data_IF_386897459717
#
_entry.id   IF_386897459717
#
_cell.length_a   1.000
_cell.length_b   1.000
_cell.length_c   1.000
_cell.angle_alpha   90.00
_cell.angle_beta   90.00
_cell.angle_gamma   90.00
#
_symmetry.space_group_name_H-M   'P 1'
#
loop_
_entity.id
_entity.type
_entity.pdbx_description
1 polymer ?
#
# COMPACT_ATOMS: atom_id res chain seq x y z
N UNK A 1 -9.83 27.99 -4.82
CA UNK A 1 -9.69 27.72 -3.34
C UNK A 1 -8.33 27.35 -3.17
N UNK A 2 -8.14 27.70 -2.10
CA UNK A 2 -6.61 26.89 -1.50
C UNK A 2 -7.25 25.79 -0.66
N UNK A 3 -6.72 24.65 -1.04
CA UNK A 3 -6.88 23.27 -0.62
C UNK A 3 -5.99 23.38 1.03
N UNK A 4 -6.55 23.85 2.08
CA UNK A 4 -5.93 22.99 3.21
C UNK A 4 -5.29 21.85 3.38
N UNK A 5 -4.29 21.28 3.09
CA UNK A 5 -3.53 20.05 3.21
C UNK A 5 -2.68 20.34 4.56
N UNK A 6 -2.67 19.47 5.37
CA UNK A 6 -2.19 19.29 6.45
C UNK A 6 -2.37 19.71 7.93
N UNK A 7 -3.04 18.84 8.45
CA UNK A 7 -2.80 18.05 9.89
C UNK A 7 -3.29 16.83 10.26
N UNK A 8 -3.98 15.97 9.64
CA UNK A 8 -4.64 14.48 9.52
C UNK A 8 -3.77 14.13 8.92
N UNK A 9 -3.46 13.99 7.83
CA UNK A 9 -2.32 13.52 6.49
C UNK A 9 -1.06 13.25 7.64
N UNK A 10 -0.31 14.01 8.42
CA UNK A 10 0.94 13.69 8.97
C UNK A 10 1.02 12.73 10.17
N UNK A 11 -0.16 12.80 10.81
CA UNK A 11 -0.27 11.45 11.98
C UNK A 11 -0.54 10.25 11.24
N UNK A 12 -1.74 9.88 10.20
CA UNK A 12 -1.85 8.84 9.34
C UNK A 12 -0.87 8.17 9.03
N UNK A 13 0.13 9.25 8.03
CA UNK A 13 1.35 8.72 7.15
C UNK A 13 2.41 8.21 8.08
N UNK A 14 2.09 9.20 9.63
CA UNK A 14 3.52 8.39 10.42
C UNK A 14 2.91 7.69 11.26
N UNK A 15 1.62 7.04 11.13
CA UNK A 15 1.15 6.07 11.97
C UNK A 15 2.00 4.59 11.10
N UNK A 16 1.12 4.59 10.06
CA UNK A 16 1.45 3.73 8.63
C UNK A 16 2.81 3.35 8.51
N UNK A 17 3.79 4.82 8.38
CA UNK A 17 5.11 4.37 8.59
C UNK A 17 5.72 3.08 9.91
N UNK A 18 5.30 3.55 11.27
CA UNK A 18 5.27 2.69 11.78
C UNK A 18 5.19 1.29 11.67
N UNK A 19 3.92 0.84 11.17
CA UNK A 19 3.45 -0.16 11.17
C UNK A 19 4.40 -1.03 9.65
N UNK A 20 4.42 -0.13 8.98
CA UNK A 20 5.12 -0.41 7.44
C UNK A 20 6.82 -1.14 8.13
N UNK A 21 7.44 -0.08 9.11
CA UNK A 21 8.53 -0.54 9.85
C UNK A 21 8.27 -1.82 10.40
N UNK A 22 7.81 -1.86 11.40
CA UNK A 22 8.08 -3.29 12.13
C UNK A 22 7.22 -4.53 11.37
N UNK A 23 6.74 -4.05 10.21
CA UNK A 23 5.73 -5.04 9.64
C UNK A 23 7.23 -5.62 8.52
N UNK A 24 7.74 -4.77 7.92
CA UNK A 24 9.06 -5.28 7.19
C UNK A 24 10.53 -5.98 8.14
N UNK A 25 10.62 -5.50 8.91
CA UNK A 25 11.56 -6.22 9.75
C UNK A 25 10.93 -7.26 10.20
N UNK A 26 10.11 -7.77 10.65
CA UNK A 26 9.40 -9.37 10.92
C UNK A 26 8.99 -10.05 9.93
N UNK A 27 8.88 -9.94 8.55
CA UNK A 27 8.60 -10.34 7.54
C UNK A 27 9.48 -10.42 6.40
N UNK A 28 10.07 -9.51 6.11
CA UNK A 28 11.22 -9.39 5.07
C UNK A 28 12.54 -9.43 5.66
N UNK A 29 12.74 -9.07 6.93
CA UNK A 29 14.17 -8.61 7.00
C UNK A 29 14.67 -7.46 6.20
N UNK A 30 13.95 -6.64 6.36
CA UNK A 30 13.93 -5.13 5.72
C UNK A 30 13.96 -4.10 7.05
N UNK A 31 15.50 -3.74 7.24
CA UNK A 31 15.72 -2.97 7.96
C UNK A 31 15.16 -1.29 7.93
N UNK A 32 13.92 -0.67 7.53
CA UNK A 32 13.45 0.56 6.99
C UNK A 32 14.18 1.66 7.82
N UNK A 33 14.56 2.74 7.52
CA UNK A 33 15.17 4.16 8.23
C UNK A 33 13.73 4.60 8.35
N UNK A 34 13.61 5.78 9.27
CA UNK A 34 12.47 6.42 9.46
C UNK A 34 11.97 7.40 8.55
N UNK A 35 12.92 7.73 7.13
CA UNK A 35 12.92 8.17 6.25
C UNK A 35 12.51 7.73 4.83
N UNK A 36 12.50 6.24 4.88
CA UNK A 36 12.18 5.63 3.87
C UNK A 36 10.55 4.47 4.52
N UNK A 37 10.56 4.52 5.81
CA UNK A 37 9.22 4.16 6.15
C UNK A 37 8.03 5.25 5.61
N UNK A 38 8.62 6.21 5.91
CA UNK A 38 7.84 7.59 6.18
C UNK A 38 7.43 7.72 4.23
N UNK A 39 8.49 7.56 3.33
CA UNK A 39 8.16 7.59 1.87
C UNK A 39 7.46 6.57 1.74
N UNK A 40 7.69 5.33 1.91
CA UNK A 40 6.59 4.49 2.01
C UNK A 40 5.24 3.80 1.78
N UNK A 41 4.90 5.06 3.49
CA UNK A 41 3.50 5.24 3.41
C UNK A 41 3.00 6.51 2.96
N UNK A 42 3.38 7.46 2.66
CA UNK A 42 3.01 8.15 1.63
C UNK A 42 2.32 7.80 0.27
N UNK A 43 3.31 7.04 -0.34
CA UNK A 43 3.21 5.94 -1.76
C UNK A 43 2.14 5.25 -1.31
N UNK A 44 2.27 4.86 -0.73
CA UNK A 44 0.88 3.62 0.31
C UNK A 44 -0.78 4.47 0.17
N UNK A 45 -0.30 5.44 0.70
CA UNK A 45 -1.88 6.27 0.49
C UNK A 45 -1.64 6.69 -0.69
N UNK A 46 -1.00 7.44 -1.48
CA UNK A 46 -1.24 7.85 -2.89
C UNK A 46 -1.75 6.70 -3.56
N UNK A 47 -1.38 5.36 -3.76
CA UNK A 47 -1.87 4.21 -3.95
C UNK A 47 -3.56 3.68 -3.89
N UNK A 48 -3.62 4.16 -3.04
CA UNK A 48 -4.90 3.95 -1.83
C UNK A 48 -5.51 4.48 -3.05
N UNK A 49 -5.49 6.21 -2.74
CA UNK A 49 -6.58 6.84 -3.44
C UNK A 49 -6.09 7.02 -4.98
N UNK A 50 -5.16 6.01 -5.38
CA UNK A 50 -5.53 5.61 -7.09
C UNK A 50 -6.24 4.89 -7.18
N UNK A 51 -6.46 3.73 -6.98
CA UNK A 51 -7.21 2.70 -6.83
C UNK A 51 -8.46 3.03 -6.46
N UNK A 52 -8.74 4.04 -5.63
CA UNK A 52 -10.31 3.98 -5.38
C UNK A 52 -11.10 4.60 -6.77
N UNK A 53 -9.97 5.05 -7.72
CA UNK A 53 -10.80 5.81 -8.91
C UNK A 53 -10.66 5.16 -10.20
N UNK A 54 -9.39 4.62 -10.19
CA UNK A 54 -8.95 3.40 -11.13
C UNK A 54 -8.35 2.90 -11.48
N UNK A 55 -7.50 1.65 -11.97
CA UNK A 55 -6.52 0.55 -11.97
C UNK A 55 -5.40 1.24 -11.52
N UNK A 56 -4.09 1.26 -10.75
CA UNK A 56 -2.95 1.41 -10.35
C UNK A 56 -1.84 0.29 -10.17
N UNK A 57 -0.71 0.17 -10.42
CA UNK A 57 0.66 -0.35 -10.50
C UNK A 57 1.23 -0.01 -9.64
N UNK A 58 1.51 -1.39 -8.45
CA UNK A 58 2.21 -1.22 -7.78
C UNK A 58 2.83 -2.68 -7.92
N UNK A 59 3.97 -3.10 -6.90
CA UNK A 59 5.02 -4.09 -6.72
C UNK A 59 5.23 -4.37 -5.57
N UNK A 60 5.15 -5.75 -5.41
CA UNK A 60 4.91 -6.65 -4.16
C UNK A 60 6.05 -7.75 -3.92
N UNK A 61 7.15 -6.76 -2.79
CA UNK A 61 8.09 -7.56 -2.83
C UNK A 61 7.34 -8.85 -1.87
N UNK A 62 8.49 -10.03 -2.13
CA UNK A 62 8.14 -11.52 -1.26
C UNK A 62 8.96 -12.06 -0.73
N UNK A 63 8.39 -12.66 0.16
CA UNK A 63 9.63 -13.18 1.65
C UNK A 63 11.01 -13.89 0.99
N UNK A 64 10.68 -14.12 -0.08
CA UNK A 64 12.09 -14.74 -0.72
C UNK A 64 12.77 -13.63 -1.36
N UNK A 65 12.87 -12.04 -1.43
CA UNK A 65 13.21 -10.95 -1.90
C UNK A 65 12.96 -10.44 -3.44
N UNK A 66 11.89 -11.64 -3.87
CA UNK A 66 11.73 -11.48 -5.09
C UNK A 66 10.51 -10.24 -5.47
N UNK A 67 10.09 -10.13 -6.58
CA UNK A 67 8.59 -8.72 -6.55
C UNK A 67 8.33 -9.24 -7.95
N UNK A 68 6.89 -8.80 -7.00
CA UNK A 68 5.99 -9.18 -7.96
C UNK A 68 4.69 -7.89 -8.95
N UNK A 69 4.80 -7.66 -10.23
CA UNK A 69 4.37 -6.34 -10.40
C UNK A 69 2.75 -6.68 -10.41
N UNK A 70 1.72 -5.95 -10.22
CA UNK A 70 0.47 -6.24 -9.57
C UNK A 70 -0.14 -5.07 -10.51
N UNK A 71 -1.61 -5.04 -10.91
CA UNK A 71 -2.43 -3.94 -11.49
C UNK A 71 -3.67 -4.08 -10.71
N UNK A 72 -3.57 -3.39 -9.82
CA UNK A 72 -5.07 -3.29 -8.54
C UNK A 72 -5.53 -2.17 -8.61
N UNK A 73 -6.98 -2.43 -8.07
CA UNK A 73 -7.82 -1.35 -8.13
C UNK A 73 -8.59 -1.87 -7.10
N UNK A 74 -9.85 -0.95 -6.68
CA UNK A 74 -10.67 -0.75 -5.35
C UNK A 74 -12.03 -0.14 -5.68
N UNK A 75 -12.37 -0.06 -7.32
CA UNK A 75 -13.62 0.32 -8.06
C UNK A 75 -14.60 0.04 -7.54
N UNK A 76 -15.08 -1.47 -7.89
CA UNK A 76 -15.76 -2.70 -7.04
C UNK A 76 -16.26 -2.93 -5.42
N UNK A 77 -15.21 -2.18 -4.90
CA UNK A 77 -15.35 -3.09 -3.55
C UNK A 77 -16.68 -3.16 -2.78
N UNK A 78 -17.65 -1.72 -3.27
CA UNK A 78 -18.67 -1.27 -1.88
C UNK A 78 -19.59 -2.32 -2.80
N UNK A 79 -19.52 -2.55 -4.30
CA UNK A 79 -20.38 -4.25 -4.73
C UNK A 79 -20.30 -5.22 -4.16
N UNK A 80 -18.70 -5.29 -4.16
CA UNK A 80 -18.82 -6.86 -3.72
C UNK A 80 -19.26 -6.95 -1.85
N UNK A 81 -18.72 -6.33 -1.23
CA UNK A 81 -18.51 -6.04 -0.01
C UNK A 81 -19.63 -5.64 0.78
N UNK A 82 -20.66 -4.61 0.44
CA UNK A 82 -21.70 -3.85 0.60
C UNK A 82 -21.45 -2.65 1.66
N UNK A 83 -20.39 -2.37 1.72
CA UNK A 83 -19.90 -1.11 2.25
C UNK A 83 -18.52 -0.25 1.50
N UNK A 84 -18.77 0.70 1.29
CA UNK A 84 -17.79 1.79 1.15
C UNK A 84 -15.85 1.52 1.49
N UNK A 85 -14.97 1.41 1.06
CA UNK A 85 -13.66 0.91 1.54
C UNK A 85 -13.20 2.10 2.34
N UNK A 86 -13.02 1.92 3.66
CA UNK A 86 -12.41 2.95 4.70
C UNK A 86 -10.79 2.40 5.04
N UNK A 87 -10.43 3.49 4.64
CA UNK A 87 -8.70 2.80 4.98
C UNK A 87 -8.23 3.32 6.48
N UNK A 88 -7.60 2.43 7.24
CA UNK A 88 -6.96 2.52 8.44
C UNK A 88 -5.40 2.23 8.70
N UNK A 89 -5.06 3.47 8.46
CA UNK A 89 -3.92 3.69 8.58
C UNK A 89 -3.00 2.77 9.83
N UNK A 90 -3.85 2.13 10.62
CA UNK A 90 -3.10 0.50 11.71
C UNK A 90 -2.85 -0.72 10.74
N UNK A 91 -3.90 -0.36 9.32
CA UNK A 91 -4.07 -1.98 9.05
C UNK A 91 -2.95 -2.35 8.02
N UNK A 92 -2.66 -3.45 8.83
CA UNK A 92 -1.00 -4.15 7.59
C UNK A 92 -1.42 -4.60 6.53
N UNK A 93 -2.40 -4.91 6.28
CA UNK A 93 -3.32 -5.69 5.06
C UNK A 93 -4.48 -4.72 3.96
N UNK A 94 -4.02 -4.24 3.09
CA UNK A 94 -4.60 -3.85 2.07
C UNK A 94 -5.36 -4.75 0.86
N UNK A 95 -6.87 -4.84 0.87
CA UNK A 95 -7.42 -5.44 -0.07
C UNK A 95 -7.42 -4.96 -1.57
N UNK A 96 -7.24 -5.51 -2.26
CA UNK A 96 -7.68 -5.26 -3.82
C UNK A 96 -7.91 -6.00 -4.55
N UNK A 97 -8.44 -5.41 -6.03
CA UNK A 97 -8.77 -6.61 -6.95
C UNK A 97 -7.85 -6.55 -7.94
N UNK A 98 -7.15 -7.83 -7.97
CA UNK A 98 -5.91 -8.16 -9.44
C UNK A 98 -6.66 -8.14 -10.39
N UNK A 99 -6.37 -7.26 -11.49
CA UNK A 99 -6.99 -6.84 -13.00
C UNK A 99 -6.59 -7.87 -13.38
N UNK A 100 -5.16 -8.62 -13.31
CA UNK A 100 -4.95 -9.84 -14.15
C UNK A 100 -5.51 -11.15 -13.75
N UNK A 101 -6.06 -11.58 -12.32
CA UNK A 101 -6.23 -12.68 -12.07
C UNK A 101 -7.86 -12.66 -10.98
N UNK A 102 -8.29 -11.71 -11.93
CA UNK A 102 -9.66 -11.63 -11.83
C UNK A 102 -10.42 -11.35 -10.79
N UNK A 103 -9.40 -11.69 -9.79
CA UNK A 103 -9.67 -11.69 -8.05
C UNK A 103 -9.51 -10.77 -7.01
N UNK A 104 -10.29 -10.55 -6.30
CA UNK A 104 -10.09 -10.07 -4.85
C UNK A 104 -9.16 -10.50 -4.02
N UNK A 105 -7.93 -9.94 -3.52
CA UNK A 105 -6.82 -10.52 -3.29
C UNK A 105 -6.55 -9.13 -1.95
N UNK A 106 -4.93 -10.04 -1.22
CA UNK A 106 -5.00 -8.87 0.21
C UNK A 106 -3.66 -8.75 0.15
N UNK A 107 -2.66 -7.92 0.12
CA UNK A 107 -1.26 -7.88 0.27
C UNK A 107 -1.38 -7.16 2.08
N UNK A 108 0.75 -7.54 1.87
CA UNK A 108 0.71 -6.63 3.23
C UNK A 108 1.68 -5.93 2.96
N UNK A 109 0.93 -4.44 3.19
CA UNK A 109 1.49 -2.75 3.52
C UNK A 109 2.94 -2.68 3.05
N UNK A 110 3.49 -3.52 4.08
CA UNK A 110 4.68 -3.30 4.53
C UNK A 110 6.05 -4.04 2.87
N UNK A 111 5.18 -5.02 2.44
CA UNK A 111 5.58 -5.70 1.30
C UNK A 111 5.21 -4.87 -0.33
N UNK A 112 4.69 -3.76 0.17
CA UNK A 112 4.70 -2.98 -1.24
C UNK A 112 6.15 -1.88 -1.46
N UNK A 113 6.27 -2.42 -2.71
CA UNK A 113 7.45 -1.77 -3.02
C UNK A 113 7.31 -0.34 -4.17
N UNK A 114 8.09 -0.03 -4.71
CA UNK A 114 7.78 1.66 -5.20
C UNK A 114 9.13 2.03 -5.74
N UNK A 115 9.55 1.86 -7.20
CA UNK A 115 11.04 2.68 -7.63
C UNK A 115 11.61 1.19 -7.74
N UNK A 116 13.04 1.77 -7.63
CA UNK A 116 14.44 1.23 -7.78
C UNK A 116 15.39 -0.13 -7.09
N UNK A 117 14.37 -0.27 -5.91
CA UNK A 117 13.99 -1.72 -5.03
C UNK A 117 13.83 -2.92 -5.98
N UNK A 118 13.27 -2.75 -6.49
CA UNK A 118 12.49 -3.71 -7.28
C UNK A 118 14.02 -4.69 -8.12
N UNK A 119 14.68 -5.61 -7.84
CA UNK A 119 15.64 -5.92 -8.98
C UNK A 119 14.45 -7.09 -9.66
N UNK A 120 14.40 -7.02 -11.06
CA UNK A 120 13.55 -6.71 -12.38
C UNK A 120 14.75 -8.24 -12.62
N UNK A 121 13.91 -9.39 -12.41
CA UNK A 121 14.45 -10.62 -13.26
C UNK A 121 14.79 -10.59 -14.56
#
# INVERSE_FOLDING_TARGET
>A
MKKTMKNDSCLTVSRRAAIIRQDAEENYGTLLTLGESMRRAYQVEELIDRMRWDNADFCLQRTDGTCLSITGTLTEYEHYFGRPYYENPSNRFLPYYDVHCRKWLTCRVAGIVFGSSVKKN
#
